data_IF_832140678312
#
_entry.id   IF_832140678312
#
_cell.length_a   1.000
_cell.length_b   1.000
_cell.length_c   1.000
_cell.angle_alpha   90.00
_cell.angle_beta   90.00
_cell.angle_gamma   90.00
#
_symmetry.space_group_name_H-M   'P 1'
#
loop_
_entity.id
_entity.type
_entity.pdbx_description
1 polymer ?
#
# COMPACT_ATOMS: atom_id res chain seq x y z
N UNK A 1 9.09 28.35 -30.82
CA UNK A 1 8.41 27.27 -30.77
C UNK A 1 7.82 27.22 -29.67
N UNK A 2 6.19 27.58 -29.65
CA UNK A 2 5.33 27.00 -28.92
C UNK A 2 5.85 25.58 -27.37
N UNK A 3 6.32 26.13 -26.49
CA UNK A 3 6.22 24.88 -25.87
C UNK A 3 4.69 24.25 -25.40
N UNK A 4 4.41 22.40 -25.80
CA UNK A 4 3.83 21.87 -25.92
C UNK A 4 3.35 21.89 -24.43
N UNK A 5 2.13 22.40 -23.87
CA UNK A 5 1.28 22.48 -22.65
C UNK A 5 0.93 20.95 -22.18
N UNK A 6 1.59 20.13 -21.33
CA UNK A 6 0.88 18.84 -20.61
C UNK A 6 -0.08 18.47 -20.18
N UNK A 7 -1.05 19.52 -20.21
CA UNK A 7 -2.39 19.56 -19.74
C UNK A 7 -3.02 20.13 -20.59
N UNK A 8 -2.52 20.43 -21.47
CA UNK A 8 -3.40 20.99 -22.86
C UNK A 8 -5.06 20.12 -23.13
N UNK A 9 -6.20 21.09 -22.92
CA UNK A 9 -7.28 20.37 -23.27
C UNK A 9 -8.32 19.03 -22.12
N UNK A 10 -7.46 19.49 -21.24
CA UNK A 10 -7.66 18.35 -19.51
C UNK A 10 -8.32 19.30 -18.83
N UNK A 11 -9.45 19.13 -18.02
CA UNK A 11 -10.45 20.00 -16.95
C UNK A 11 -9.69 19.17 -15.60
N UNK A 12 -9.34 20.17 -14.63
CA UNK A 12 -8.93 19.63 -13.29
C UNK A 12 -10.23 20.42 -12.69
N UNK A 13 -10.75 19.12 -11.71
CA UNK A 13 -11.82 19.54 -10.66
C UNK A 13 -11.06 19.80 -9.18
N UNK A 14 -10.93 21.02 -8.58
CA UNK A 14 -10.28 21.13 -7.28
C UNK A 14 -11.41 21.55 -6.44
N UNK A 15 -11.41 21.42 -5.24
CA UNK A 15 -11.71 21.52 -4.15
C UNK A 15 -11.06 21.85 -2.67
N UNK A 16 -11.53 22.94 -2.25
CA UNK A 16 -10.75 23.79 -0.82
C UNK A 16 -11.11 22.56 -0.13
N UNK A 17 -11.82 21.89 0.08
CA UNK A 17 -12.59 20.79 1.21
C UNK A 17 -11.56 19.37 1.09
N UNK A 18 -11.13 19.44 -0.26
CA UNK A 18 -10.55 17.68 -0.60
C UNK A 18 -9.09 17.98 -0.70
N UNK A 19 -8.06 19.11 -0.83
CA UNK A 19 -6.74 19.89 -0.72
C UNK A 19 -6.70 20.42 0.35
N UNK A 20 -5.21 20.04 0.92
CA UNK A 20 -5.18 20.75 1.74
C UNK A 20 -4.62 22.20 1.44
N UNK A 21 -4.75 23.09 2.37
CA UNK A 21 -4.54 24.83 2.46
C UNK A 21 -3.26 25.10 1.97
N UNK A 22 -1.83 24.09 2.22
CA UNK A 22 -0.40 24.29 2.16
C UNK A 22 -0.11 23.90 0.70
N UNK A 23 -0.96 22.89 0.23
CA UNK A 23 -0.78 22.55 -1.02
C UNK A 23 -1.71 23.37 -2.35
N UNK A 24 -2.24 23.66 -1.84
CA UNK A 24 -3.74 24.33 -2.73
C UNK A 24 -3.58 25.38 -3.74
N UNK A 25 -2.63 26.31 -3.19
CA UNK A 25 -2.19 27.35 -4.44
C UNK A 25 -1.41 27.25 -5.19
N UNK A 26 -0.37 26.08 -4.87
CA UNK A 26 0.89 25.40 -5.59
C UNK A 26 0.19 24.83 -6.93
N UNK A 27 -0.93 23.31 -6.42
CA UNK A 27 -0.88 23.11 -7.15
C UNK A 27 -2.10 23.51 -8.33
N UNK A 28 -2.79 24.47 -7.84
CA UNK A 28 -3.80 25.03 -8.82
C UNK A 28 -2.81 26.00 -9.83
N UNK A 29 -1.49 26.62 -9.41
CA UNK A 29 -0.70 27.05 -10.30
C UNK A 29 0.14 26.37 -11.46
N UNK A 30 0.30 24.90 -10.85
CA UNK A 30 1.25 23.92 -11.35
C UNK A 30 -0.12 23.52 -12.52
N UNK A 31 -1.26 23.40 -12.53
CA UNK A 31 -2.34 22.76 -13.01
C UNK A 31 -2.33 24.05 -14.50
N UNK A 32 -2.62 25.26 -13.76
CA UNK A 32 -2.84 26.13 -14.63
C UNK A 32 -1.47 26.33 -15.99
N UNK A 33 -0.28 26.29 -15.35
CA UNK A 33 0.64 27.21 -15.85
C UNK A 33 1.22 26.06 -17.19
N UNK A 34 0.31 24.82 -16.74
CA UNK A 34 0.58 23.62 -17.62
C UNK A 34 -0.73 23.18 -18.66
N UNK A 35 -1.61 24.30 -18.66
CA UNK A 35 -2.57 24.66 -20.23
C UNK A 35 -3.69 24.01 -19.50
N UNK A 36 -3.86 23.12 -18.55
CA UNK A 36 -5.41 22.38 -18.09
C UNK A 36 -6.14 24.06 -17.80
N UNK A 37 -7.54 23.56 -17.98
CA UNK A 37 -8.72 24.14 -17.34
C UNK A 37 -8.77 23.93 -15.78
N UNK A 38 -9.25 25.30 -15.41
CA UNK A 38 -9.50 24.68 -13.46
C UNK A 38 -10.98 24.76 -13.01
N UNK A 39 -11.69 23.95 -12.76
CA UNK A 39 -12.88 24.17 -11.96
C UNK A 39 -12.59 23.79 -10.31
N UNK A 40 -13.16 25.36 -9.93
CA UNK A 40 -13.01 25.36 -8.19
C UNK A 40 -14.24 24.56 -7.45
N UNK A 41 -14.60 23.25 -7.55
CA UNK A 41 -15.72 22.47 -7.56
C UNK A 41 -15.34 21.05 -7.15
N UNK A 42 -15.97 20.05 -6.85
CA UNK A 42 -16.15 18.47 -6.50
C UNK A 42 -17.39 18.54 -7.28
N UNK A 43 -17.33 18.03 -8.72
CA UNK A 43 -19.08 17.70 -9.45
C UNK A 43 -19.18 16.46 -9.37
N UNK A 44 -19.61 14.96 -9.05
CA UNK A 44 -19.15 13.88 -9.31
C UNK A 44 -20.32 13.59 -10.77
N UNK A 45 -20.53 14.70 -11.20
CA UNK A 45 -21.44 14.30 -12.52
C UNK A 45 -20.44 14.25 -13.66
N UNK A 46 -19.26 14.94 -13.61
CA UNK A 46 -18.34 15.70 -14.29
C UNK A 46 -17.27 14.43 -14.44
N UNK A 47 -17.11 13.00 -15.20
CA UNK A 47 -16.62 12.08 -15.65
C UNK A 47 -16.93 12.05 -16.85
N UNK A 48 -16.03 12.95 -17.59
CA UNK A 48 -15.61 12.76 -19.03
C UNK A 48 -14.47 12.18 -19.02
N UNK A 49 -13.75 12.15 -20.29
CA UNK A 49 -12.96 11.38 -20.73
C UNK A 49 -11.06 12.17 -20.38
N UNK A 50 -11.60 13.56 -20.47
CA UNK A 50 -10.61 14.78 -19.68
C UNK A 50 -10.78 15.15 -18.62
N UNK A 51 -11.73 14.67 -18.03
CA UNK A 51 -12.04 15.40 -16.54
C UNK A 51 -11.36 14.86 -15.54
N UNK A 52 -10.59 15.52 -14.43
CA UNK A 52 -9.64 14.60 -13.23
C UNK A 52 -10.37 15.25 -11.83
N UNK A 53 -10.75 14.61 -10.95
CA UNK A 53 -11.35 15.37 -9.73
C UNK A 53 -9.76 15.06 -8.97
N UNK A 54 -9.18 16.14 -7.82
CA UNK A 54 -8.05 16.04 -6.81
C UNK A 54 -8.75 16.03 -5.71
N UNK A 55 -8.19 15.03 -5.00
CA UNK A 55 -8.59 14.44 -3.64
C UNK A 55 -7.49 13.72 -2.86
N UNK A 56 -6.84 14.16 -2.02
CA UNK A 56 -5.75 14.29 -1.06
C UNK A 56 -5.73 12.69 -0.30
N UNK A 57 -6.89 12.18 0.05
CA UNK A 57 -7.57 11.06 0.72
C UNK A 57 -8.56 10.69 0.26
N UNK A 58 -8.56 8.73 0.36
CA UNK A 58 -8.98 8.17 -0.10
C UNK A 58 -10.25 7.77 1.36
N UNK A 59 -9.91 8.19 2.18
CA UNK A 59 -10.92 8.36 3.25
C UNK A 59 -12.40 9.35 3.45
N UNK A 60 -11.86 9.93 2.67
CA UNK A 60 -13.04 11.25 2.33
C UNK A 60 -14.09 11.27 1.93
N UNK A 61 -15.28 11.27 2.30
CA UNK A 61 -16.64 10.74 2.12
C UNK A 61 -16.73 10.96 0.68
N UNK A 62 -16.78 12.03 -0.16
CA UNK A 62 -16.78 12.45 -1.67
C UNK A 62 -16.06 10.98 -1.91
N UNK A 63 -14.97 10.72 -1.69
CA UNK A 63 -13.80 9.83 -2.26
C UNK A 63 -14.61 8.65 -3.33
N UNK A 64 -15.62 8.13 -2.46
CA UNK A 64 -16.77 6.63 -2.70
C UNK A 64 -17.40 7.19 -3.61
N UNK A 65 -18.00 8.09 -3.53
CA UNK A 65 -18.98 8.90 -4.52
C UNK A 65 -18.32 9.27 -6.14
N UNK A 66 -17.29 9.94 -5.82
CA UNK A 66 -16.50 9.83 -6.94
C UNK A 66 -16.01 8.55 -7.47
N UNK A 67 -15.60 7.17 -6.97
CA UNK A 67 -15.22 6.15 -7.17
C UNK A 67 -16.17 5.88 -8.01
N UNK A 68 -17.44 5.67 -7.17
CA UNK A 68 -19.04 4.72 -8.06
C UNK A 68 -19.21 5.58 -9.20
N UNK A 69 -19.35 6.57 -9.34
CA UNK A 69 -19.88 7.79 -10.99
C UNK A 69 -18.17 6.95 -11.59
N UNK A 70 -17.48 6.59 -11.45
CA UNK A 70 -16.41 6.36 -12.79
C UNK A 70 -15.56 7.66 -12.72
N UNK A 71 -15.15 8.61 -11.90
CA UNK A 71 -14.58 9.84 -12.32
C UNK A 71 -13.11 9.44 -12.25
N UNK A 72 -12.44 9.83 -12.51
CA UNK A 72 -10.69 9.94 -12.50
C UNK A 72 -10.20 11.05 -11.64
N UNK A 73 -9.55 10.18 -10.24
CA UNK A 73 -9.11 10.67 -9.28
C UNK A 73 -7.41 10.39 -9.00
N UNK A 74 -7.12 12.51 -8.58
CA UNK A 74 -5.75 12.28 -8.54
C UNK A 74 -5.50 12.86 -7.41
N UNK A 75 -4.26 12.39 -6.56
CA UNK A 75 -3.67 12.91 -5.34
C UNK A 75 -2.80 14.14 -5.60
N UNK A 76 -2.56 15.27 -5.08
CA UNK A 76 -1.94 16.60 -5.06
C UNK A 76 -0.08 16.11 -5.74
N UNK A 77 0.27 15.13 -5.19
CA UNK A 77 1.35 14.74 -5.30
C UNK A 77 2.03 14.36 -6.57
N UNK A 78 0.98 13.61 -7.43
CA UNK A 78 0.74 12.43 -8.80
C UNK A 78 0.76 14.03 -9.43
N UNK A 79 0.00 14.59 -9.37
CA UNK A 79 -0.29 16.22 -10.36
C UNK A 79 0.91 17.08 -10.30
N UNK A 80 1.48 17.27 -9.00
CA UNK A 80 2.48 18.23 -8.55
C UNK A 80 3.74 17.34 -10.23
N UNK A 81 3.93 16.32 -9.80
CA UNK A 81 4.75 15.53 -10.40
C UNK A 81 5.16 15.65 -11.72
N UNK A 82 3.93 15.27 -12.15
CA UNK A 82 3.81 15.04 -13.90
C UNK A 82 3.51 16.93 -14.15
N UNK A 83 3.48 17.93 -13.74
CA UNK A 83 3.39 18.96 -13.86
C UNK A 83 4.60 19.45 -13.93
N UNK A 84 5.78 19.40 -12.93
CA UNK A 84 7.17 19.41 -13.19
C UNK A 84 7.67 18.61 -14.39
N UNK A 85 7.19 17.51 -14.26
CA UNK A 85 8.23 17.01 -15.39
C UNK A 85 7.84 16.93 -16.58
N UNK A 86 7.05 17.72 -17.52
CA UNK A 86 5.55 17.75 -18.25
C UNK A 86 5.44 16.61 -18.64
N UNK A 87 5.00 15.76 -18.27
CA UNK A 87 4.23 13.91 -18.75
C UNK A 87 2.52 14.71 -18.52
N UNK A 88 2.26 13.38 -19.04
CA UNK A 88 0.49 13.45 -19.15
C UNK A 88 0.34 13.28 -17.60
N UNK A 89 -1.23 13.55 -17.27
CA UNK A 89 -1.57 12.97 -15.80
C UNK A 89 -2.32 11.46 -16.30
N UNK A 90 -1.72 10.87 -15.40
CA UNK A 90 -2.27 9.24 -15.38
C UNK A 90 -4.13 9.08 -15.49
N UNK A 91 -4.44 8.23 -16.72
CA UNK A 91 -5.37 8.44 -16.40
C UNK A 91 -5.99 6.95 -16.18
N UNK A 92 -5.63 6.60 -15.17
CA UNK A 92 -6.22 5.32 -14.22
C UNK A 92 -7.10 5.79 -13.41
N UNK A 93 -8.50 5.20 -12.79
CA UNK A 93 -9.07 5.17 -12.02
C UNK A 93 -8.92 6.49 -10.64
N UNK A 94 -7.99 5.79 -9.74
CA UNK A 94 -7.46 6.57 -8.67
C UNK A 94 -5.69 6.67 -9.01
N UNK A 95 -4.90 7.77 -8.68
CA UNK A 95 -3.12 7.61 -8.49
C UNK A 95 -3.11 8.87 -7.70
N UNK A 96 -2.81 8.42 -6.12
CA UNK A 96 -2.34 9.09 -5.28
C UNK A 96 -1.21 9.85 -5.79
N UNK A 97 -0.24 9.01 -6.03
CA UNK A 97 1.23 9.18 -5.88
C UNK A 97 1.70 8.26 -6.80
N UNK A 98 3.40 8.49 -7.37
CA UNK A 98 3.88 7.17 -8.07
C UNK A 98 5.37 7.15 -7.11
N UNK A 99 4.33 6.58 -5.89
CA UNK A 99 6.27 5.96 -4.76
C UNK A 99 6.36 5.00 -5.23
N UNK A 100 5.62 4.41 -6.52
CA UNK A 100 5.23 2.51 -6.68
C UNK A 100 5.85 2.57 -7.55
N UNK A 101 6.43 3.47 -8.62
CA UNK A 101 6.53 3.57 -10.50
C UNK A 101 7.51 2.27 -10.24
N UNK A 102 7.59 1.66 -11.25
CA UNK A 102 8.23 0.39 -11.83
C UNK A 102 8.68 -0.73 -10.76
N UNK A 103 7.86 -0.40 -9.32
CA UNK A 103 7.64 -1.43 -8.46
C UNK A 103 6.90 -2.39 -8.31
N UNK A 104 7.44 -3.93 -8.64
CA UNK A 104 6.56 -5.17 -8.82
C UNK A 104 5.86 -5.68 -7.43
N UNK A 105 5.18 -6.02 -7.28
CA UNK A 105 4.85 -6.53 -5.24
C UNK A 105 4.20 -7.65 -5.93
N UNK A 106 4.28 -8.95 -4.91
CA UNK A 106 3.73 -10.08 -4.74
C UNK A 106 3.17 -10.28 -3.21
N UNK A 107 1.52 -10.74 -2.96
CA UNK A 107 1.21 -10.93 -1.71
C UNK A 107 0.90 -12.13 -1.57
N UNK A 108 1.09 -12.74 -0.37
CA UNK A 108 0.90 -13.85 0.09
C UNK A 108 0.31 -13.95 1.48
N UNK A 109 -0.50 -14.73 1.87
CA UNK A 109 -1.13 -15.64 2.83
C UNK A 109 -2.60 -14.50 3.40
N UNK A 110 -3.21 -13.88 2.40
CA UNK A 110 -4.42 -12.49 2.73
C UNK A 110 -5.14 -13.59 1.86
N UNK A 111 -6.33 -13.22 2.71
CA UNK A 111 -7.88 -13.27 1.58
C UNK A 111 -8.14 -12.57 0.84
N UNK A 112 -9.79 -12.81 -0.12
CA UNK A 112 -9.76 -12.01 -1.17
C UNK A 112 -9.63 -10.35 -1.18
N UNK A 113 -10.36 -10.37 0.04
CA UNK A 113 -10.76 -8.80 0.39
C UNK A 113 -9.15 -7.93 1.15
N UNK A 114 -8.83 -8.41 1.89
CA UNK A 114 -7.63 -7.91 1.88
C UNK A 114 -6.90 -7.84 0.65
N UNK A 115 -6.51 -8.99 -0.29
CA UNK A 115 -5.59 -8.62 -1.48
C UNK A 115 -6.42 -7.99 -2.51
N UNK A 116 -7.60 -7.17 -2.83
CA UNK A 116 -8.42 -6.23 -3.33
C UNK A 116 -7.61 -4.97 -2.54
N UNK A 117 -7.29 -4.54 -1.33
CA UNK A 117 -7.15 -3.49 -0.57
C UNK A 117 -5.69 -3.27 -1.14
N UNK A 118 -4.74 -4.48 -0.94
CA UNK A 118 -3.42 -4.52 -1.49
C UNK A 118 -3.22 -3.91 -2.88
N UNK A 119 -3.92 -4.71 -3.86
CA UNK A 119 -3.88 -4.05 -5.43
C UNK A 119 -4.56 -2.50 -5.97
N UNK A 120 -5.34 -2.17 -4.84
CA UNK A 120 -5.76 -0.69 -4.78
C UNK A 120 -4.42 -0.31 -4.40
N UNK A 121 -3.91 -0.40 -2.90
CA UNK A 121 -3.03 0.79 -2.88
C UNK A 121 -1.61 0.51 -3.19
N UNK A 122 -0.95 -0.42 -4.02
CA UNK A 122 0.08 -0.75 -5.17
C UNK A 122 -0.49 0.17 -6.16
N UNK A 123 -1.44 0.00 -6.68
CA UNK A 123 -1.81 0.42 -7.98
C UNK A 123 -1.95 1.94 -7.79
N UNK A 124 -2.52 2.25 -6.63
CA UNK A 124 -2.85 4.04 -6.31
C UNK A 124 -1.33 4.51 -6.47
N UNK A 125 -0.69 3.94 -6.21
CA UNK A 125 1.06 4.33 -6.00
C UNK A 125 1.54 4.14 -6.94
N UNK A 126 1.05 3.42 -8.52
CA UNK A 126 1.90 3.37 -9.56
C UNK A 126 2.54 2.31 -9.27
N UNK A 127 2.42 1.14 -9.13
CA UNK A 127 2.91 0.12 -8.52
C UNK A 127 2.13 -1.31 -9.65
N UNK A 128 2.27 -2.41 -9.46
CA UNK A 128 1.49 -3.13 -10.09
C UNK A 128 1.91 -4.64 -9.02
N UNK A 129 0.91 -5.08 -8.80
CA UNK A 129 0.66 -6.72 -8.26
C UNK A 129 0.77 -7.74 -8.95
N UNK A 130 1.77 -8.36 -8.92
CA UNK A 130 1.38 -9.93 -9.75
C UNK A 130 0.89 -10.95 -8.77
N UNK A 131 0.21 -11.77 -9.28
CA UNK A 131 -0.64 -12.89 -8.89
C UNK A 131 0.60 -14.55 -8.65
N UNK A 132 1.35 -14.20 -9.57
CA UNK A 132 2.42 -15.05 -10.13
C UNK A 132 3.62 -15.20 -9.57
N UNK A 133 4.69 -15.90 -8.46
CA UNK A 133 6.29 -15.80 -8.09
C UNK A 133 6.90 -15.20 -9.74
N UNK A 134 7.98 -14.55 -9.40
CA UNK A 134 8.61 -14.13 -10.29
C UNK A 134 9.93 -13.99 -9.87
N UNK A 135 10.84 -13.80 -10.90
CA UNK A 135 12.74 -12.91 -10.44
C UNK A 135 12.92 -11.59 -10.02
N UNK A 136 11.89 -10.94 -11.28
CA UNK A 136 11.63 -9.60 -11.25
C UNK A 136 10.63 -8.85 -10.35
N UNK A 137 10.67 -9.58 -9.20
CA UNK A 137 9.45 -8.97 -7.99
C UNK A 137 10.68 -7.90 -7.35
N UNK A 138 10.54 -6.86 -7.02
CA UNK A 138 11.19 -6.14 -5.55
C UNK A 138 10.42 -6.40 -4.14
N UNK A 139 9.28 -6.03 -4.02
CA UNK A 139 9.59 -6.63 -2.53
C UNK A 139 8.18 -8.15 -2.37
N UNK A 140 8.00 -8.85 -1.49
CA UNK A 140 6.77 -9.70 -1.32
C UNK A 140 5.72 -9.44 0.32
N UNK A 141 4.53 -8.97 0.01
CA UNK A 141 3.78 -8.63 1.14
C UNK A 141 3.60 -9.89 1.55
N UNK A 142 3.81 -10.25 2.73
CA UNK A 142 2.93 -11.18 3.40
C UNK A 142 2.08 -11.23 4.79
N UNK A 143 1.04 -11.68 4.87
CA UNK A 143 0.02 -11.70 6.14
C UNK A 143 0.85 -12.55 7.21
N UNK A 144 2.03 -13.11 7.06
CA UNK A 144 2.30 -13.75 8.23
C UNK A 144 3.74 -15.05 7.58
N UNK A 145 4.50 -15.74 8.73
CA UNK A 145 4.67 -16.44 8.04
C UNK A 145 4.89 -17.84 7.40
N UNK A 146 3.52 -18.44 7.87
CA UNK A 146 3.22 -19.64 7.19
C UNK A 146 2.06 -19.05 6.02
N UNK A 147 2.50 -18.15 5.17
CA UNK A 147 1.89 -17.55 3.79
C UNK A 147 2.72 -18.73 3.02
N UNK A 148 2.09 -19.14 1.88
CA UNK A 148 2.65 -19.94 0.96
C UNK A 148 3.78 -19.95 0.65
N UNK A 149 3.92 -19.07 -0.08
CA UNK A 149 5.19 -18.22 -0.51
C UNK A 149 6.20 -17.58 -0.11
N UNK A 150 5.95 -17.60 1.53
CA UNK A 150 6.85 -17.24 2.58
C UNK A 150 8.32 -18.16 2.19
N UNK A 151 8.20 -19.13 2.96
CA UNK A 151 9.90 -19.69 2.19
C UNK A 151 10.26 -19.34 0.81
N UNK A 152 9.52 -19.66 -0.28
CA UNK A 152 10.02 -19.32 -1.38
C UNK A 152 10.75 -18.23 -1.25
N UNK A 153 9.89 -16.94 -1.07
CA UNK A 153 10.64 -15.40 -1.03
C UNK A 153 11.97 -15.47 0.23
N UNK A 154 11.78 -16.12 0.50
CA UNK A 154 13.39 -16.02 1.57
C UNK A 154 14.22 -16.92 1.38
N UNK A 155 13.88 -18.46 0.65
CA UNK A 155 15.04 -19.22 0.28
C UNK A 155 15.16 -18.60 -1.44
N UNK A 156 14.77 -18.19 -2.21
CA UNK A 156 14.32 -18.47 -3.60
C UNK A 156 14.61 -17.18 -3.77
N UNK A 157 14.21 -16.56 -3.70
CA UNK A 157 13.61 -14.61 -4.65
C UNK A 157 15.15 -13.77 -3.84
N UNK A 158 15.29 -14.12 -2.62
CA UNK A 158 16.16 -13.22 -1.12
C UNK A 158 15.88 -11.93 -1.62
N UNK A 159 14.88 -11.03 -1.88
CA UNK A 159 14.27 -10.05 -1.93
C UNK A 159 13.48 -9.49 -0.61
N UNK A 160 13.05 -8.27 -0.30
CA UNK A 160 12.58 -7.78 1.22
C UNK A 160 11.28 -8.45 1.10
N UNK A 161 10.94 -8.83 2.27
CA UNK A 161 9.70 -9.62 2.56
C UNK A 161 8.92 -8.81 3.85
N UNK A 162 8.16 -8.22 3.73
CA UNK A 162 7.47 -6.96 4.23
C UNK A 162 5.96 -7.02 4.63
N UNK A 163 5.95 -6.70 5.70
CA UNK A 163 4.35 -6.57 5.97
C UNK A 163 3.20 -5.64 5.81
N UNK A 164 2.03 -5.72 5.57
CA UNK A 164 0.85 -4.94 5.12
C UNK A 164 1.23 -3.46 5.56
N UNK A 165 1.61 -2.73 6.71
CA UNK A 165 1.76 -1.79 7.22
C UNK A 165 3.10 -1.00 6.72
N UNK A 166 4.46 -2.28 5.86
CA UNK A 166 5.39 -1.05 5.54
C UNK A 166 4.29 -0.25 3.86
N UNK A 167 3.16 -0.82 3.09
CA UNK A 167 2.46 -0.49 2.26
C UNK A 167 1.94 0.77 2.44
N UNK A 168 1.04 0.74 3.54
CA UNK A 168 0.29 1.68 4.27
C UNK A 168 0.65 2.72 4.71
N UNK A 169 2.85 2.60 4.88
CA UNK A 169 3.37 3.63 5.27
C UNK A 169 3.37 4.20 4.41
N UNK A 170 3.94 3.46 3.16
CA UNK A 170 4.36 4.19 1.87
C UNK A 170 3.40 5.04 1.10
N UNK A 171 2.11 4.48 1.29
CA UNK A 171 1.37 5.25 0.65
C UNK A 171 0.83 6.78 1.55
N UNK A 172 1.06 6.68 2.66
CA UNK A 172 1.25 8.45 3.79
C UNK A 172 2.10 8.78 3.41
N UNK A 173 3.32 8.39 3.21
CA UNK A 173 4.30 9.17 3.21
C UNK A 173 4.89 9.38 1.65
N UNK A 174 4.40 9.17 1.04
CA UNK A 174 4.37 8.94 -0.83
C UNK A 174 5.39 8.92 -1.36
N UNK A 175 6.26 7.63 -0.67
CA UNK A 175 7.11 7.56 -1.10
C UNK A 175 7.77 5.78 -0.52
N UNK A 176 8.50 5.05 -1.02
CA UNK A 176 9.23 4.16 -0.69
C UNK A 176 9.95 4.37 0.68
N UNK A 177 9.31 3.97 2.12
CA UNK A 177 10.14 3.67 3.35
C UNK A 177 10.71 2.65 3.66
N UNK A 178 11.84 2.88 4.53
CA UNK A 178 12.87 1.86 4.79
C UNK A 178 11.75 0.38 5.30
N UNK A 179 12.45 -0.68 4.79
CA UNK A 179 11.89 -1.43 4.94
C UNK A 179 12.13 -2.51 6.77
N UNK A 180 13.22 -2.05 7.37
CA UNK A 180 13.60 -2.28 8.80
C UNK A 180 12.72 -2.97 9.60
N UNK A 181 11.65 -1.75 9.84
CA UNK A 181 10.91 -1.85 10.79
C UNK A 181 9.98 -2.49 10.56
N UNK A 182 9.61 -3.00 9.30
CA UNK A 182 8.12 -3.32 8.66
C UNK A 182 8.56 -4.89 7.81
N UNK A 183 9.60 -5.53 8.29
CA UNK A 183 10.32 -7.28 8.24
C UNK A 183 9.20 -7.85 8.99
N UNK A 184 8.90 -8.94 8.24
CA UNK A 184 7.92 -9.92 8.86
C UNK A 184 8.79 -10.53 10.23
N UNK A 185 8.19 -10.36 11.46
CA UNK A 185 8.41 -11.29 12.45
C UNK A 185 8.77 -12.80 12.52
N UNK A 186 9.71 -13.67 13.10
CA UNK A 186 10.38 -14.93 12.80
C UNK A 186 8.36 -15.87 13.17
N UNK A 187 8.12 -15.31 14.38
CA UNK A 187 6.67 -16.30 14.88
C UNK A 187 5.41 -15.30 14.46
N UNK A 188 5.35 -14.50 13.69
CA UNK A 188 4.62 -13.58 13.23
C UNK A 188 3.18 -14.79 12.72
N UNK A 189 2.40 -15.16 13.23
CA UNK A 189 1.00 -15.41 13.04
C UNK A 189 1.16 -17.29 13.67
N UNK A 190 2.12 -17.46 14.09
CA UNK A 190 2.11 -18.84 15.05
C UNK A 190 1.29 -18.94 16.35
N UNK A 191 0.75 -19.56 16.57
CA UNK A 191 0.21 -19.84 18.23
C UNK A 191 0.99 -20.78 18.72
N UNK A 192 1.41 -20.45 19.64
CA UNK A 192 2.27 -22.13 20.22
C UNK A 192 2.43 -22.51 21.58
N UNK A 193 2.08 -23.45 21.57
CA UNK A 193 1.86 -24.25 23.13
C UNK A 193 3.35 -24.80 23.75
N UNK A 194 3.66 -24.91 25.34
CA UNK A 194 5.01 -25.49 25.36
C UNK A 194 4.68 -26.21 26.64
N UNK A 195 4.89 -27.70 26.60
CA UNK A 195 4.71 -28.43 27.69
C UNK A 195 6.18 -29.41 28.15
N UNK A 196 6.32 -30.10 29.30
CA UNK A 196 6.64 -30.92 29.83
C UNK A 196 8.42 -29.95 29.77
N UNK A 197 8.35 -28.85 30.21
CA UNK A 197 9.05 -27.92 30.50
C UNK A 197 9.17 -26.80 31.73
N UNK A 198 9.56 -26.72 32.30
CA UNK A 198 10.07 -26.24 34.14
C UNK A 198 9.48 -24.84 33.63
N UNK A 199 8.52 -24.35 35.11
CA UNK A 199 7.90 -23.42 34.65
C UNK A 199 8.64 -21.78 34.54
N UNK A 200 9.98 -21.93 35.29
CA UNK A 200 10.89 -20.47 34.65
C UNK A 200 11.62 -20.75 33.34
N UNK A 201 11.69 -21.71 32.40
CA UNK A 201 12.05 -21.63 30.89
C UNK A 201 10.77 -21.32 30.79
N UNK A 202 9.86 -21.98 30.92
CA UNK A 202 8.83 -21.49 30.28
C UNK A 202 8.16 -19.91 30.27
N UNK A 203 8.14 -19.27 31.01
CA UNK A 203 7.83 -17.81 31.25
C UNK A 203 9.16 -17.09 30.16
N UNK A 204 10.45 -17.90 30.03
CA UNK A 204 11.36 -17.34 29.32
C UNK A 204 10.82 -17.15 27.77
N UNK A 205 10.23 -18.28 27.48
CA UNK A 205 10.05 -19.03 26.22
C UNK A 205 8.46 -18.23 25.73
N UNK A 206 7.51 -18.02 26.87
CA UNK A 206 6.70 -17.04 26.72
C UNK A 206 6.94 -16.04 26.17
N UNK A 207 7.90 -15.35 26.87
CA UNK A 207 8.54 -13.67 26.77
C UNK A 207 8.72 -13.72 25.02
N UNK A 208 9.64 -15.02 24.66
CA UNK A 208 10.40 -14.87 23.15
C UNK A 208 9.60 -14.95 22.32
N UNK A 209 8.40 -15.82 22.75
CA UNK A 209 7.50 -15.76 21.59
C UNK A 209 6.75 -14.88 21.22
N UNK A 210 6.49 -14.09 22.08
CA UNK A 210 5.54 -12.75 22.16
C UNK A 210 6.39 -12.02 21.40
N UNK A 211 7.91 -11.13 21.73
CA UNK A 211 8.52 -10.69 21.09
C UNK A 211 9.08 -11.05 19.88
N UNK A 212 8.46 -11.85 19.73
CA UNK A 212 9.22 -12.06 18.06
C UNK A 212 7.46 -12.77 17.35
N UNK A 213 6.86 -11.82 17.60
CA UNK A 213 5.28 -12.03 16.86
C UNK A 213 4.73 -12.83 17.05
N UNK A 214 5.07 -13.66 17.89
CA UNK A 214 4.00 -15.18 17.92
C UNK A 214 2.88 -14.83 18.84
N UNK A 215 2.19 -15.81 19.24
CA UNK A 215 1.21 -16.23 20.21
C UNK A 215 1.25 -17.41 21.55
N UNK A 216 1.85 -16.82 22.70
CA UNK A 216 1.90 -18.16 23.69
C UNK A 216 0.70 -18.53 24.13
N UNK A 217 0.35 -20.13 24.08
CA UNK A 217 -0.70 -20.96 24.34
C UNK A 217 -0.46 -21.69 25.54
N UNK A 218 -0.80 -21.26 26.76
CA UNK A 218 -0.95 -21.70 28.12
C UNK A 218 -1.15 -23.61 27.80
N UNK A 219 -2.33 -23.85 26.83
CA UNK A 219 -3.11 -24.90 26.89
C UNK A 219 -2.91 -25.55 25.14
N UNK A 220 -3.19 -26.64 24.83
CA UNK A 220 -2.81 -27.60 23.42
C UNK A 220 -3.93 -27.13 23.45
N UNK A 221 -4.61 -26.41 21.96
CA UNK A 221 -5.61 -26.11 21.61
C UNK A 221 -5.93 -26.74 20.32
N UNK A 222 -6.94 -26.92 19.04
CA UNK A 222 -7.15 -27.17 17.93
C UNK A 222 -6.41 -25.68 17.09
N UNK A 223 -6.08 -24.03 17.82
CA UNK A 223 -5.92 -23.18 17.37
C UNK A 223 -4.08 -23.13 17.06
N UNK A 224 -3.59 -24.49 17.91
CA UNK A 224 -2.05 -24.11 18.23
C UNK A 224 -1.80 -24.05 16.75
N UNK A 225 -0.30 -23.46 16.73
CA UNK A 225 0.11 -24.04 15.19
C UNK A 225 1.06 -24.50 15.06
N UNK A 226 1.96 -24.81 16.56
CA UNK A 226 3.18 -25.59 17.14
C UNK A 226 3.07 -26.20 18.37
N UNK A 227 3.37 -26.92 18.98
CA UNK A 227 3.86 -27.52 20.34
C UNK A 227 5.14 -27.96 20.42
N UNK A 228 5.74 -26.91 21.07
CA UNK A 228 7.32 -27.05 21.82
C UNK A 228 7.14 -28.06 23.19
N UNK A 229 7.84 -29.48 22.80
CA UNK A 229 7.94 -30.32 23.92
C UNK A 229 9.59 -30.15 24.36
N UNK A 230 10.03 -31.16 25.53
CA UNK A 230 10.96 -31.42 26.05
C UNK A 230 10.98 -32.75 25.57
N UNK A 231 12.19 -33.28 24.68
CA UNK A 231 12.29 -34.63 24.60
C UNK A 231 13.22 -35.53 25.50
N UNK A 232 13.27 -35.91 26.59
CA UNK A 232 13.31 -36.98 27.18
C UNK A 232 13.57 -38.27 26.83
N UNK A 233 14.37 -38.82 25.55
CA UNK A 233 14.71 -40.04 25.36
C UNK A 233 15.47 -40.96 26.71
#
# INVERSE_FOLDING_TARGET
MSKTKSFQGVNVFMSRNLVPPEVFDTLHDAVKHNGAQIQLCCDPSRNGPNDYHIISCSKHEKFQDLKSKGCKMLGPRCVLLCAKERKPLPKQGFTCCFAMDGVKILASGFDADEKVKIEELVTEMGGALHTKPSSDLNFVIVKNVLALKYKWALNVLKKPIVTYEWLKQCSDEHRVVPQESYKVLPFSGLKICVTGISADKRKEMEKLILQNGGKYSAELTKNCTHLICDISF
#
